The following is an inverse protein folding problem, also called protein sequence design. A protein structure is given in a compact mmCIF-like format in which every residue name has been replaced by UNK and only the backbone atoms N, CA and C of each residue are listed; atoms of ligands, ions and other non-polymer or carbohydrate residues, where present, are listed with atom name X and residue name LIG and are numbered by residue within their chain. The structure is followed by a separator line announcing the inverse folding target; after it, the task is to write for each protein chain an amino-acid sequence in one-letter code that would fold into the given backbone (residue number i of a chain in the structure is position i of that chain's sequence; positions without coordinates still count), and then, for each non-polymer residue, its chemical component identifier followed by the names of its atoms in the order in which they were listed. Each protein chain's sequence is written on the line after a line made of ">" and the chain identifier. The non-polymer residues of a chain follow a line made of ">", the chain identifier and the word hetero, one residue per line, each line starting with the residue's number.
data_IF_818728174927
#
_entry.id   IF_818728174927
#
_cell.length_a   1.000
_cell.length_b   1.000
_cell.length_c   1.000
_cell.angle_alpha   90.00
_cell.angle_beta   90.00
_cell.angle_gamma   90.00
#
_symmetry.space_group_name_H-M   'P 1'
#
loop_
_entity.id
_entity.type
_entity.pdbx_description
1 polymer ?
#
# COMPACT_ATOMS: atom_id res chain seq x y z
N UNK A 1 42.42 25.62 8.96
CA UNK A 1 42.47 24.15 9.42
C UNK A 1 40.90 23.87 9.17
N UNK A 2 40.46 23.50 8.28
CA UNK A 2 38.77 23.18 7.79
C UNK A 2 38.61 21.94 7.28
N UNK A 3 37.71 21.33 7.86
CA UNK A 3 37.27 20.20 8.18
C UNK A 3 34.94 20.04 7.81
N UNK A 4 35.38 19.94 6.56
CA UNK A 4 34.00 20.16 6.15
C UNK A 4 33.29 18.55 6.34
N UNK A 5 31.78 19.07 6.86
CA UNK A 5 30.88 17.53 7.12
C UNK A 5 30.40 17.27 6.29
N UNK A 6 30.95 16.85 5.03
CA UNK A 6 29.96 15.79 3.86
C UNK A 6 30.01 14.62 4.07
N UNK A 7 30.07 13.78 4.59
CA UNK A 7 30.73 12.65 4.80
C UNK A 7 29.93 11.29 5.21
N UNK A 8 28.59 11.94 6.17
CA UNK A 8 27.75 11.14 6.50
C UNK A 8 26.53 10.75 5.91
N UNK A 9 26.28 11.22 4.92
CA UNK A 9 24.44 10.77 4.11
C UNK A 9 24.86 9.78 2.89
N UNK A 10 26.16 9.34 2.45
CA UNK A 10 26.57 8.41 1.41
C UNK A 10 26.63 6.82 1.89
N UNK A 11 26.04 6.60 3.11
CA UNK A 11 26.35 5.49 3.76
C UNK A 11 25.10 4.68 3.79
N UNK A 12 24.12 4.98 3.57
CA UNK A 12 22.42 4.12 3.93
C UNK A 12 21.93 3.93 2.47
N UNK A 13 22.40 4.32 1.23
CA UNK A 13 21.49 4.20 0.31
C UNK A 13 22.55 3.56 -0.60
N UNK A 14 23.72 2.38 0.22
CA UNK A 14 24.39 1.32 -0.96
C UNK A 14 23.94 -0.07 -0.82
N UNK A 15 23.64 0.07 0.30
CA UNK A 15 22.54 -1.71 0.95
C UNK A 15 21.85 -2.22 0.22
N UNK A 16 20.75 -1.60 -0.87
CA UNK A 16 19.64 -1.79 -1.07
C UNK A 16 19.94 -2.26 -3.10
N UNK A 17 20.87 -1.54 -3.31
CA UNK A 17 21.45 -2.03 -4.45
C UNK A 17 22.37 -3.13 -4.73
N UNK A 18 23.10 -3.18 -4.04
CA UNK A 18 24.52 -4.66 -4.17
C UNK A 18 23.93 -5.87 -4.33
N UNK A 19 23.49 -6.37 -4.77
CA UNK A 19 23.32 -7.50 -5.43
C UNK A 19 24.57 -7.80 -6.18
N UNK A 20 25.92 -9.12 -6.11
CA UNK A 20 26.71 -9.75 -6.85
C UNK A 20 25.93 -10.17 -8.50
N UNK A 21 26.06 -9.24 -9.84
CA UNK A 21 26.25 -9.17 -11.19
C UNK A 21 26.92 -10.90 -11.07
N UNK A 22 25.70 -12.00 -11.33
CA UNK A 22 26.18 -12.88 -12.04
C UNK A 22 25.72 -12.75 -13.36
N UNK A 23 26.29 -13.08 -14.17
CA UNK A 23 26.37 -12.01 -15.55
C UNK A 23 24.90 -13.42 -15.81
N UNK A 24 23.72 -12.85 -16.15
CA UNK A 24 22.89 -13.63 -16.92
C UNK A 24 22.28 -12.50 -18.23
N UNK A 25 22.56 -12.54 -19.19
CA UNK A 25 22.29 -11.37 -19.98
C UNK A 25 20.38 -11.64 -20.21
N UNK A 26 19.74 -10.73 -19.73
CA UNK A 26 17.90 -11.12 -19.66
C UNK A 26 18.02 -10.76 -21.48
N UNK A 27 17.72 -11.39 -22.51
CA UNK A 27 17.24 -11.46 -23.62
C UNK A 27 15.72 -10.56 -23.25
N UNK A 28 15.14 -9.58 -23.42
CA UNK A 28 13.78 -9.33 -23.40
C UNK A 28 13.08 -9.90 -24.80
N UNK A 29 12.37 -11.00 -23.99
CA UNK A 29 10.95 -11.55 -25.11
C UNK A 29 10.55 -11.13 -26.09
N UNK A 30 9.93 -11.52 -27.24
CA UNK A 30 8.95 -10.11 -27.86
C UNK A 30 7.74 -10.61 -27.22
N UNK A 31 7.13 -9.63 -27.45
CA UNK A 31 5.68 -9.50 -26.88
C UNK A 31 4.74 -10.90 -27.39
N UNK A 32 4.75 -11.47 -28.82
CA UNK A 32 4.23 -12.51 -28.90
C UNK A 32 5.37 -14.02 -28.66
N UNK A 33 5.78 -13.73 -27.74
CA UNK A 33 6.62 -14.81 -27.03
C UNK A 33 5.70 -15.31 -25.83
N UNK A 34 4.82 -14.15 -25.31
CA UNK A 34 4.21 -14.13 -23.79
C UNK A 34 2.78 -14.03 -24.13
N UNK A 35 2.60 -15.23 -25.22
CA UNK A 35 1.17 -15.22 -25.45
C UNK A 35 0.74 -16.64 -24.37
N UNK A 36 1.97 -17.46 -23.82
CA UNK A 36 1.65 -18.23 -22.80
C UNK A 36 1.25 -17.45 -21.44
N UNK A 37 0.14 -16.97 -20.85
CA UNK A 37 -0.32 -16.11 -19.91
C UNK A 37 -0.26 -17.34 -18.83
N UNK A 38 0.74 -17.92 -18.06
CA UNK A 38 0.28 -18.54 -16.85
C UNK A 38 -0.51 -18.53 -15.66
N UNK A 39 -1.31 -18.69 -16.10
CA UNK A 39 -2.64 -18.53 -15.46
C UNK A 39 -1.61 -18.68 -13.96
N UNK A 40 -1.45 -17.68 -13.01
CA UNK A 40 -0.96 -17.77 -11.73
C UNK A 40 -2.23 -17.74 -10.64
N UNK A 41 -2.28 -19.54 -10.45
CA UNK A 41 -3.41 -19.26 -9.21
C UNK A 41 -2.99 -18.56 -7.90
N UNK A 42 -3.85 -18.15 -7.53
CA UNK A 42 -3.62 -16.84 -6.39
C UNK A 42 -4.05 -18.15 -5.02
N UNK A 43 -4.59 -19.00 -5.31
CA UNK A 43 -4.71 -20.05 -3.95
C UNK A 43 -3.61 -20.96 -3.80
N UNK A 44 -2.54 -21.21 -4.58
CA UNK A 44 -1.75 -22.07 -4.51
C UNK A 44 -0.51 -20.98 -3.87
N UNK A 45 -0.44 -19.33 -4.05
CA UNK A 45 0.20 -18.65 -3.52
C UNK A 45 -0.48 -17.55 -2.39
N UNK A 46 -1.20 -18.07 -1.86
CA UNK A 46 -2.28 -17.77 -0.79
C UNK A 46 -1.58 -17.98 0.87
N UNK A 47 -1.09 -16.78 1.17
CA UNK A 47 -0.34 -17.33 2.74
C UNK A 47 -1.25 -17.77 3.94
N UNK A 48 -1.13 -17.93 5.05
CA UNK A 48 -2.06 -18.90 5.69
C UNK A 48 -2.87 -17.76 6.73
N UNK A 49 -4.41 -17.93 6.66
CA UNK A 49 -5.33 -17.37 6.60
C UNK A 49 -5.03 -16.27 8.02
N UNK A 50 -4.12 -16.36 9.07
CA UNK A 50 -4.02 -15.44 10.47
C UNK A 50 -2.83 -14.40 9.75
N UNK A 51 -1.95 -14.66 9.02
CA UNK A 51 -0.97 -14.13 7.95
C UNK A 51 -2.35 -13.18 7.26
N UNK A 52 -2.62 -13.42 6.62
CA UNK A 52 -3.85 -12.72 5.78
C UNK A 52 -4.37 -11.84 6.61
N UNK A 53 -5.43 -11.82 7.48
CA UNK A 53 -5.95 -11.33 8.30
C UNK A 53 -5.42 -10.75 9.32
N UNK A 54 -3.95 -10.53 9.52
CA UNK A 54 -3.05 -9.61 10.19
C UNK A 54 -2.61 -9.00 9.50
N UNK A 55 -2.45 -9.21 7.97
CA UNK A 55 -1.54 -8.24 7.01
C UNK A 55 -2.89 -6.94 6.69
N UNK A 56 -4.24 -7.81 6.18
CA UNK A 56 -5.26 -6.87 5.99
C UNK A 56 -5.63 -5.96 7.22
N UNK A 57 -5.90 -6.47 8.40
CA UNK A 57 -6.09 -5.46 9.34
C UNK A 57 -5.21 -4.14 9.58
N UNK A 58 -3.46 -4.64 9.46
CA UNK A 58 -2.64 -3.88 9.89
C UNK A 58 -2.71 -2.75 8.88
N UNK A 59 -2.95 -2.86 7.47
CA UNK A 59 -2.77 -2.25 6.04
C UNK A 59 -4.09 -1.22 6.59
N UNK A 60 -5.20 -1.42 6.87
CA UNK A 60 -6.34 -0.43 7.33
C UNK A 60 -6.21 0.24 8.50
N UNK A 61 -5.47 0.05 9.34
CA UNK A 61 -4.98 0.72 10.17
C UNK A 61 -4.04 2.10 9.92
N UNK A 62 -2.91 1.41 9.14
CA UNK A 62 -1.88 2.21 8.27
C UNK A 62 -2.43 3.08 7.53
N UNK A 63 -3.62 3.11 6.33
CA UNK A 63 -4.22 4.26 6.07
C UNK A 63 -5.00 5.05 6.67
N UNK A 64 -5.79 4.70 8.28
CA UNK A 64 -6.49 5.45 8.79
C UNK A 64 -5.32 6.76 9.63
N UNK A 65 -4.10 6.22 10.09
CA UNK A 65 -2.73 6.91 10.44
C UNK A 65 -2.62 7.65 9.58
N UNK A 66 -2.51 7.42 8.43
CA UNK A 66 -1.79 8.70 6.93
C UNK A 66 -2.84 9.32 6.79
N UNK A 67 -4.21 9.02 6.58
CA UNK A 67 -5.45 10.12 6.08
C UNK A 67 -5.57 11.00 7.26
N UNK A 68 -5.43 10.77 8.92
CA UNK A 68 -5.93 11.42 10.17
C UNK A 68 -4.67 12.33 9.84
N UNK A 69 -3.28 12.52 9.65
CA UNK A 69 -2.20 13.00 9.68
C UNK A 69 -2.37 14.35 8.63
N UNK A 70 -2.96 13.62 7.15
CA UNK A 70 -3.30 14.61 5.90
C UNK A 70 -4.52 15.64 7.05
N UNK A 71 -5.20 14.90 7.23
CA UNK A 71 -6.57 16.21 7.79
C UNK A 71 -5.65 17.38 8.52
N UNK A 72 -5.06 17.08 9.28
CA UNK A 72 -4.16 18.26 10.45
C UNK A 72 -3.29 19.11 9.13
N UNK A 73 -2.49 18.97 8.20
CA UNK A 73 -1.91 19.37 7.14
C UNK A 73 -2.40 19.85 6.06
N UNK A 74 -4.07 19.41 6.11
CA UNK A 74 -5.21 20.63 4.65
C UNK A 74 -5.42 21.38 5.20
N UNK A 75 -5.98 22.36 4.52
CA UNK A 75 -5.90 24.01 5.18
C UNK A 75 -7.23 24.18 4.96
N UNK A 76 -7.69 23.28 3.59
CA UNK A 76 -8.94 23.64 3.14
C UNK A 76 -10.20 22.61 3.98
N UNK A 77 -11.54 23.78 5.02
CA UNK A 77 -12.25 22.78 5.16
C UNK A 77 -12.67 21.78 4.81
N UNK A 78 -13.58 22.02 3.89
CA UNK A 78 -13.97 21.22 2.84
C UNK A 78 -13.35 20.16 2.49
N UNK A 79 -11.99 20.02 2.43
CA UNK A 79 -11.07 18.69 1.99
C UNK A 79 -10.51 18.45 3.29
N UNK A 80 -10.55 19.09 4.70
CA UNK A 80 -10.58 18.16 5.77
C UNK A 80 -12.00 17.20 5.67
N UNK A 81 -13.25 17.80 6.02
CA UNK A 81 -14.11 16.54 6.20
C UNK A 81 -14.29 15.67 5.03
N UNK A 82 -13.81 15.96 3.78
CA UNK A 82 -13.70 14.38 2.97
C UNK A 82 -12.57 14.18 3.21
N UNK A 83 -11.17 14.43 3.81
CA UNK A 83 -10.08 13.21 4.40
C UNK A 83 -10.74 12.44 5.60
N UNK A 84 -11.32 13.40 6.56
CA UNK A 84 -11.82 13.12 7.78
C UNK A 84 -12.85 11.67 7.30
N UNK A 85 -13.85 11.78 6.26
CA UNK A 85 -14.67 10.50 6.28
C UNK A 85 -14.12 9.55 5.33
N UNK A 86 -12.82 9.90 4.68
CA UNK A 86 -12.02 8.52 4.04
C UNK A 86 -11.23 7.97 4.93
N UNK A 87 -10.91 8.71 6.00
CA UNK A 87 -9.99 8.09 7.26
C UNK A 87 -10.78 7.25 8.58
N UNK A 88 -12.49 7.86 8.58
CA UNK A 88 -13.19 7.20 9.12
C UNK A 88 -13.15 5.52 8.37
N UNK A 89 -13.88 5.47 7.06
CA UNK A 89 -14.65 4.06 6.30
C UNK A 89 -12.95 3.54 6.37
N UNK A 90 -11.56 3.45 6.25
CA UNK A 90 -10.21 3.16 6.55
C UNK A 90 -10.53 2.55 8.42
N UNK A 91 -10.54 3.32 9.18
CA UNK A 91 -11.25 2.53 10.86
C UNK A 91 -12.19 1.93 10.45
N UNK A 92 -13.12 1.80 9.92
CA UNK A 92 -14.63 0.83 9.79
C UNK A 92 -13.61 -0.33 9.59
N UNK A 93 -12.89 -0.35 8.35
CA UNK A 93 -12.63 -1.37 7.19
C UNK A 93 -11.79 -2.47 8.86
N UNK A 94 -10.91 -1.71 9.01
CA UNK A 94 -9.90 -1.81 10.09
C UNK A 94 -10.70 -3.04 11.43
N UNK A 95 -11.65 -2.06 12.04
CA UNK A 95 -12.89 -2.44 13.12
C UNK A 95 -13.05 -3.73 12.67
N UNK A 96 -13.59 -3.75 11.65
CA UNK A 96 -14.87 -4.71 11.11
C UNK A 96 -13.26 -6.34 10.83
N UNK A 97 -12.68 -6.29 10.43
CA UNK A 97 -11.28 -7.11 10.08
C UNK A 97 -10.88 -7.54 11.51
N UNK A 98 -10.95 -6.59 13.03
CA UNK A 98 -10.43 -6.97 13.71
C UNK A 98 -11.37 -7.70 14.74
N UNK A 99 -12.77 -6.97 14.78
CA UNK A 99 -13.65 -8.07 14.67
C UNK A 99 -14.19 -9.51 14.37
N UNK A 100 -13.28 -9.53 13.09
CA UNK A 100 -13.70 -11.03 12.70
C UNK A 100 -12.13 -11.97 13.00
N UNK A 101 -11.40 -11.50 13.61
CA UNK A 101 -9.88 -12.21 14.08
C UNK A 101 -10.57 -12.31 15.28
N UNK A 102 -11.31 -11.83 15.77
CA UNK A 102 -11.94 -12.10 18.07
C UNK A 102 -12.61 -13.40 17.46
N UNK A 103 -14.12 -12.96 16.58
CA UNK A 103 -14.72 -14.24 16.39
C UNK A 103 -14.48 -15.51 16.24
N UNK A 104 -13.06 -15.60 16.06
CA UNK A 104 -12.25 -16.82 15.26
C UNK A 104 -11.45 -17.51 16.13
N UNK A 105 -11.54 -16.87 17.13
CA UNK A 105 -11.03 -16.97 18.73
C UNK A 105 -9.45 -16.72 18.98
N UNK A 106 -9.17 -15.76 17.91
CA UNK A 106 -7.74 -14.78 17.86
C UNK A 106 -7.07 -13.81 18.19
N UNK A 107 -6.37 -13.43 19.01
CA UNK A 107 -5.73 -12.02 19.21
C UNK A 107 -5.61 -11.14 18.24
N UNK A 108 -6.21 -10.28 17.99
CA UNK A 108 -5.51 -9.47 16.88
C UNK A 108 -4.36 -8.40 16.91
N UNK A 109 -3.74 -8.25 17.44
CA UNK A 109 -2.54 -7.67 18.03
C UNK A 109 -1.25 -8.45 17.82
N UNK A 110 -1.45 -9.95 17.80
CA UNK A 110 -0.40 -10.97 18.07
C UNK A 110 -0.62 -11.15 16.27
N UNK A 111 -1.44 -11.09 15.76
CA UNK A 111 -2.09 -11.08 14.17
C UNK A 111 -1.22 -9.95 13.63
N UNK A 112 -1.71 -9.25 13.83
CA UNK A 112 -0.98 -7.74 13.05
C UNK A 112 0.91 -7.60 13.28
N UNK A 113 1.40 -7.69 14.81
CA UNK A 113 2.59 -7.20 15.20
C UNK A 113 3.73 -7.84 14.36
N UNK A 114 3.34 -9.41 13.46
CA UNK A 114 4.84 -9.95 12.60
C UNK A 114 4.52 -8.91 11.42
N UNK A 115 4.04 -8.20 10.79
CA UNK A 115 3.96 -6.93 9.71
C UNK A 115 3.92 -5.80 9.94
N UNK A 116 4.04 -5.47 11.36
CA UNK A 116 4.49 -3.65 11.84
C UNK A 116 6.04 -3.18 11.19
N UNK A 117 6.48 -3.89 11.28
CA UNK A 117 8.31 -3.27 10.64
C UNK A 117 8.36 -2.96 9.38
N UNK A 118 7.46 -4.24 8.72
CA UNK A 118 7.57 -4.18 6.89
C UNK A 118 6.87 -3.25 6.56
N UNK A 119 5.30 -3.15 7.29
CA UNK A 119 4.41 -2.24 6.41
C UNK A 119 4.94 -0.58 6.78
N UNK A 120 5.25 -0.64 8.01
CA UNK A 120 5.77 0.49 8.59
C UNK A 120 6.86 1.03 7.77
N UNK A 121 7.71 0.39 7.59
CA UNK A 121 8.92 0.94 6.26
C UNK A 121 8.74 1.27 4.98
N UNK A 122 7.49 0.48 4.31
CA UNK A 122 6.89 0.83 3.16
C UNK A 122 5.87 2.26 3.37
N UNK A 123 5.22 2.14 4.39
CA UNK A 123 4.39 3.46 4.79
C UNK A 123 5.29 4.60 4.72
N UNK A 124 6.80 5.05 5.23
CA UNK A 124 7.74 6.16 5.45
C UNK A 124 8.25 5.90 3.99
N UNK A 125 8.80 4.73 3.22
CA UNK A 125 9.23 4.97 1.96
C UNK A 125 7.99 5.56 1.23
N UNK A 126 7.06 5.39 1.05
CA UNK A 126 5.87 5.79 0.12
C UNK A 126 5.22 7.29 0.67
N UNK A 127 5.79 7.96 1.99
CA UNK A 127 5.18 9.40 2.38
C UNK A 127 5.87 10.47 1.70
N UNK A 128 4.62 11.54 1.34
CA UNK A 128 5.18 12.65 0.40
C UNK A 128 5.91 13.84 1.09
N UNK A 129 6.32 14.20 0.18
CA UNK A 129 6.79 15.30 0.88
C UNK A 129 6.14 16.47 0.95
N UNK A 130 4.91 16.02 0.17
CA UNK A 130 3.93 17.55 0.01
C UNK A 130 2.61 16.42 0.37
N UNK A 131 1.34 17.38 0.68
CA UNK A 131 -0.02 16.73 1.18
C UNK A 131 -0.18 15.66 -0.04
N UNK A 132 -0.45 16.52 -1.14
CA UNK A 132 -1.10 16.48 -2.39
C UNK A 132 -0.10 14.46 -2.75
N UNK A 133 1.10 14.56 -2.51
CA UNK A 133 1.59 13.44 -2.99
C UNK A 133 1.74 12.44 -1.74
N UNK A 134 1.34 12.70 -0.61
CA UNK A 134 0.84 11.68 0.35
C UNK A 134 -0.88 11.07 -0.14
N UNK A 135 -1.67 11.94 -0.57
CA UNK A 135 -2.53 11.52 -1.12
C UNK A 135 -2.63 10.48 -2.07
N UNK A 136 -2.02 11.03 -3.22
CA UNK A 136 -2.13 10.09 -4.13
C UNK A 136 -1.25 8.84 -4.05
N UNK A 137 -0.45 8.71 -2.63
CA UNK A 137 -0.20 7.67 -1.96
C UNK A 137 -0.67 6.73 -1.31
N UNK A 138 -1.99 7.25 -0.91
CA UNK A 138 -2.89 6.24 -0.25
C UNK A 138 -3.76 5.82 -1.27
N UNK A 139 -4.13 6.96 -2.19
CA UNK A 139 -5.30 6.56 -3.18
C UNK A 139 -4.82 5.45 -4.57
N UNK A 140 -3.32 5.35 -4.57
CA UNK A 140 -2.65 4.40 -5.20
C UNK A 140 -2.21 2.67 -4.43
N UNK A 141 -1.84 2.68 -3.56
CA UNK A 141 -1.43 2.09 -2.81
C UNK A 141 -2.58 1.48 -1.82
N UNK A 142 -3.39 1.97 -1.39
CA UNK A 142 -5.24 1.68 -0.59
C UNK A 142 -5.72 0.49 -1.80
N UNK A 143 -5.83 1.27 -2.91
CA UNK A 143 -6.42 0.33 -4.25
C UNK A 143 -5.81 -0.57 -4.43
N UNK A 144 -4.37 -0.84 -5.18
CA UNK A 144 -3.78 -2.06 -5.76
C UNK A 144 -4.01 -2.67 -4.65
N UNK A 145 -3.71 -2.51 -3.26
CA UNK A 145 -3.52 -3.37 -2.08
C UNK A 145 -5.01 -4.07 -1.38
N UNK A 146 -5.59 -3.00 -1.73
CA UNK A 146 -7.30 -3.65 -1.58
C UNK A 146 -7.84 -4.50 -2.66
N UNK A 147 -7.46 -4.64 -3.82
CA UNK A 147 -7.57 -5.50 -5.03
C UNK A 147 -6.78 -6.64 -4.58
N UNK A 148 -5.80 -6.42 -4.46
CA UNK A 148 -4.95 -7.81 -3.86
C UNK A 148 -5.72 -8.87 -2.96
N UNK A 149 -6.12 -8.71 -1.92
CA UNK A 149 -6.22 -8.78 -0.92
C UNK A 149 -8.03 -9.23 -0.92
N UNK A 150 -8.77 -8.93 -2.10
CA UNK A 150 -9.69 -9.26 -2.66
C UNK A 150 -9.46 -10.45 -3.23
N UNK A 151 -8.40 -10.23 -4.12
CA UNK A 151 -8.45 -11.59 -5.02
C UNK A 151 -7.80 -12.69 -4.52
N UNK A 152 -7.04 -12.18 -3.04
CA UNK A 152 -6.38 -13.74 -1.95
C UNK A 152 -7.63 -14.13 -1.35
N UNK A 153 -8.64 -13.21 -0.91
CA UNK A 153 -9.76 -13.51 -0.28
C UNK A 153 -10.71 -15.09 -0.69
N UNK A 154 -10.72 -15.35 -2.01
CA UNK A 154 -11.11 -16.21 -2.77
C UNK A 154 -10.94 -17.37 -1.90
N UNK A 155 -9.77 -17.52 -1.59
CA UNK A 155 -9.10 -19.52 -1.15
C UNK A 155 -9.46 -19.01 0.40
N UNK A 156 -10.01 -18.40 0.89
CA UNK A 156 -10.58 -18.18 2.38
C UNK A 156 -11.96 -18.99 3.08
N UNK A 157 -12.84 -19.64 1.59
CA UNK A 157 -14.30 -19.82 2.08
C UNK A 157 -15.08 -18.49 2.65
N UNK A 158 -15.54 -19.01 3.48
CA UNK A 158 -16.46 -18.15 3.94
C UNK A 158 -16.06 -16.96 4.92
N UNK A 159 -14.39 -17.18 5.38
CA UNK A 159 -13.87 -15.90 6.03
C UNK A 159 -13.56 -14.86 4.76
N UNK A 160 -12.59 -15.47 3.81
CA UNK A 160 -12.79 -14.40 2.83
C UNK A 160 -13.73 -13.87 1.80
N UNK A 161 -14.88 -14.39 1.85
CA UNK A 161 -16.39 -13.98 1.44
C UNK A 161 -16.68 -12.66 2.49
N UNK A 162 -16.36 -13.08 3.91
CA UNK A 162 -16.36 -11.72 4.74
C UNK A 162 -15.43 -10.40 4.78
N UNK A 163 -14.41 -10.72 4.39
CA UNK A 163 -12.85 -9.73 4.41
C UNK A 163 -13.66 -9.24 2.92
N UNK A 164 -14.06 -10.11 1.78
CA UNK A 164 -14.25 -9.30 0.95
C UNK A 164 -14.94 -7.77 1.04
N UNK A 165 -16.28 -8.53 1.36
CA UNK A 165 -17.21 -7.42 1.72
C UNK A 165 -16.84 -6.12 2.56
N UNK A 166 -15.87 -6.54 2.99
CA UNK A 166 -15.21 -5.36 4.95
C UNK A 166 -14.47 -4.40 3.40
N UNK A 167 -13.66 -4.84 2.71
CA UNK A 167 -12.75 -4.06 1.69
C UNK A 167 -13.46 -3.39 0.76
N UNK A 168 -14.39 -4.23 0.01
CA UNK A 168 -15.41 -3.57 -1.01
C UNK A 168 -16.46 -2.41 -0.44
N UNK A 169 -16.59 -2.15 1.13
CA UNK A 169 -17.37 -1.01 1.79
C UNK A 169 -16.90 0.57 1.22
N UNK A 170 -17.62 1.16 0.73
CA UNK A 170 -17.24 2.67 0.44
C UNK A 170 -16.43 3.08 1.36
N UNK A 171 -15.24 3.44 0.68
CA UNK A 171 -14.01 4.61 1.13
C UNK A 171 -13.76 6.03 1.22
N UNK A 172 -14.70 6.39 0.00
CA UNK A 172 -14.49 7.86 0.07
C UNK A 172 -13.53 8.49 -0.80
N UNK A 173 -12.23 7.33 -1.40
CA UNK A 173 -11.59 7.82 -1.50
C UNK A 173 -11.45 8.79 -2.69
N UNK A 174 -12.70 8.73 -3.74
CA UNK A 174 -12.88 9.56 -4.83
C UNK A 174 -12.91 11.27 -4.35
N UNK A 175 -13.26 11.36 -3.31
CA UNK A 175 -13.04 12.44 -2.62
C UNK A 175 -11.13 12.88 -2.96
N UNK A 176 -10.61 12.15 -2.57
CA UNK A 176 -9.07 12.31 -2.86
C UNK A 176 -8.67 12.46 -4.39
N UNK A 177 -9.33 11.33 -5.17
CA UNK A 177 -9.28 12.04 -6.70
C UNK A 177 -9.54 12.88 -7.23
N UNK A 178 -10.85 13.67 -6.75
CA UNK A 178 -11.41 15.02 -6.72
C UNK A 178 -10.40 16.09 -6.76
N UNK A 179 -9.59 15.95 -5.62
CA UNK A 179 -8.66 17.30 -5.11
C UNK A 179 -7.20 16.89 -5.76
N UNK A 180 -7.25 15.86 -6.25
CA UNK A 180 -5.74 15.37 -6.71
C UNK A 180 -6.01 16.24 -8.07
N UNK A 181 -6.92 15.72 -8.91
CA UNK A 181 -7.53 16.19 -10.22
C UNK A 181 -7.65 17.81 -10.69
N UNK A 182 -7.82 18.54 -9.61
CA UNK A 182 -8.15 19.79 -9.59
C UNK A 182 -7.06 20.79 -9.34
N UNK A 183 -5.82 19.86 -8.86
CA UNK A 183 -4.48 20.57 -8.77
C UNK A 183 -3.90 20.34 -10.21
N UNK A 184 -3.76 19.29 -10.92
CA UNK A 184 -3.32 18.53 -12.01
C UNK A 184 -3.83 19.50 -13.31
N UNK A 185 -5.52 20.03 -12.77
CA UNK A 185 -5.58 20.84 -13.89
C UNK A 185 -5.07 22.24 -13.50
N UNK A 186 -5.17 22.75 -12.64
CA UNK A 186 -4.99 23.89 -12.07
C UNK A 186 -3.28 23.93 -12.80
N UNK A 187 -2.30 23.21 -12.56
CA UNK A 187 -0.48 23.15 -12.75
C UNK A 187 -0.10 22.02 -13.48
N UNK A 188 0.63 22.35 -14.46
CA UNK A 188 1.52 21.88 -15.22
C UNK A 188 2.49 20.90 -14.65
N UNK A 189 3.20 21.85 -13.47
CA UNK A 189 3.94 21.01 -12.69
C UNK A 189 3.63 19.98 -12.23
N UNK A 190 2.54 20.32 -11.23
CA UNK A 190 1.89 19.14 -10.50
C UNK A 190 1.48 17.77 -11.32
N UNK A 191 1.08 18.08 -12.52
CA UNK A 191 0.77 16.88 -12.87
C UNK A 191 1.75 15.82 -13.41
N UNK A 192 2.89 16.78 -13.90
CA UNK A 192 4.59 15.99 -14.24
C UNK A 192 4.49 15.28 -12.79
N UNK A 193 4.95 16.06 -11.77
CA UNK A 193 5.26 15.85 -10.60
C UNK A 193 4.78 14.46 -9.99
N UNK A 194 3.06 14.51 -9.95
CA UNK A 194 2.26 13.38 -9.18
C UNK A 194 1.89 11.87 -10.18
N UNK A 195 2.51 12.49 -12.09
CA UNK A 195 2.97 11.66 -12.22
C UNK A 195 3.91 10.51 -12.66
N UNK A 196 5.38 11.15 -11.88
CA UNK A 196 6.16 10.51 -11.72
C UNK A 196 6.40 10.06 -10.56
N UNK A 197 5.59 10.59 -9.49
CA UNK A 197 5.68 9.69 -8.03
C UNK A 197 4.04 8.20 -8.20
N UNK A 198 3.46 8.84 -8.78
CA UNK A 198 2.59 7.31 -9.07
C UNK A 198 3.26 6.24 -9.65
N UNK A 199 3.93 6.35 -10.89
CA UNK A 199 5.18 5.71 -11.87
C UNK A 199 5.84 4.46 -10.34
N UNK A 200 6.40 5.51 -9.37
CA UNK A 200 7.24 4.71 -8.67
C UNK A 200 6.25 3.88 -7.52
N UNK A 201 5.37 4.64 -6.67
CA UNK A 201 4.45 4.00 -5.95
C UNK A 201 3.47 2.96 -6.51
N UNK A 202 3.60 2.68 -7.63
CA UNK A 202 2.73 1.13 -8.71
C UNK A 202 4.32 0.44 -8.33
N UNK A 203 5.53 0.77 -8.50
CA UNK A 203 6.23 -0.38 -8.50
C UNK A 203 6.67 -0.80 -7.35
N UNK A 204 6.74 0.21 -6.06
CA UNK A 204 6.94 -0.27 -4.48
C UNK A 204 5.70 -0.90 -4.56
N UNK A 205 4.18 -0.89 -4.44
CA UNK A 205 3.21 -1.75 -4.02
C UNK A 205 3.30 -3.03 -4.63
N UNK A 206 3.61 -3.00 -5.97
CA UNK A 206 3.73 -4.29 -6.15
C UNK A 206 4.79 -5.17 -5.30
N UNK A 207 5.64 -4.65 -5.26
CA UNK A 207 6.86 -5.32 -4.19
C UNK A 207 6.42 -5.52 -3.00
N UNK A 208 5.92 -4.92 -2.18
CA UNK A 208 4.81 -4.99 -0.93
C UNK A 208 3.73 -6.57 -1.09
N UNK A 209 3.28 -6.27 -1.96
CA UNK A 209 2.44 -7.06 -2.69
C UNK A 209 2.89 -8.47 -2.45
N UNK A 210 4.12 -8.66 -3.46
CA UNK A 210 4.68 -10.00 -3.97
C UNK A 210 5.01 -10.54 -2.65
N UNK A 211 5.72 -9.49 -1.35
CA UNK A 211 6.41 -9.96 -0.15
C UNK A 211 5.37 -10.85 0.59
N UNK A 212 3.98 -10.28 0.63
CA UNK A 212 2.85 -10.58 1.49
C UNK A 212 2.68 -12.55 0.98
N UNK A 213 2.70 -12.65 -0.25
CA UNK A 213 2.97 -14.13 -0.75
C UNK A 213 4.14 -14.91 -0.10
N UNK A 214 5.09 -14.63 0.27
CA UNK A 214 6.21 -15.15 0.39
C UNK A 214 6.12 -15.43 2.76
N UNK A 215 5.36 -14.46 2.91
CA UNK A 215 5.47 -14.10 4.55
C UNK A 215 4.24 -15.97 4.90
N UNK A 216 4.17 -16.84 3.99
CA UNK A 216 3.50 -17.93 4.18
C UNK A 216 4.15 -19.35 4.27
N UNK A 217 5.42 -19.26 3.97
CA UNK A 217 6.18 -20.76 3.73
C UNK A 217 7.63 -20.37 4.62
#
# INVERSE_FOLDING_TARGET
>A
MDASPRSRLSRMVKWFWQRPQTGRSFALKSRDAASSSTKIDFAELAPGIDTFLGQAAYLQLGYFETLSQLITSTPELAQKESLSRAAGAAYIKHRDLVALIRERGDEPTALMLPFREQLDAFRTATHGRRTEETMLTVHITAGMLDDFYLALAHSYGDTGRRVARILQADDDRDAIVTILTAKIEADQEWRSLLGLWGRRLVGDTLLVARAALRSGH
#
